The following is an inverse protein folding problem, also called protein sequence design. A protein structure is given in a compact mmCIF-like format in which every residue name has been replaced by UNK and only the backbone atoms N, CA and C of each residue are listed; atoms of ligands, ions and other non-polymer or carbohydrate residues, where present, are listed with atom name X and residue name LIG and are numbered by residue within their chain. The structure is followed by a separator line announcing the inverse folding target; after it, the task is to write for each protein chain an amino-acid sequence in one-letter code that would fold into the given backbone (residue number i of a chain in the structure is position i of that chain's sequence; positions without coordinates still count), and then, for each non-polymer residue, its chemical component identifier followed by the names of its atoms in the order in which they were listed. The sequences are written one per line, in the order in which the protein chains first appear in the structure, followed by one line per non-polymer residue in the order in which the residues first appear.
data_IF_928313008715
#
_entry.id   IF_928313008715
#
_cell.length_a   1.000
_cell.length_b   1.000
_cell.length_c   1.000
_cell.angle_alpha   90.00
_cell.angle_beta   90.00
_cell.angle_gamma   90.00
#
_symmetry.space_group_name_H-M   'P 1'
#
loop_
_entity.id
_entity.type
_entity.pdbx_description
1 polymer ?
#
# COMPACT_ATOMS: atom_id res chain seq x y z
N UNK A 1 -39.83 -10.12 13.80
CA UNK A 1 -38.29 -10.53 13.60
C UNK A 1 -37.62 -10.10 12.51
N UNK A 2 -37.38 -9.08 12.06
CA UNK A 2 -36.73 -8.29 10.98
C UNK A 2 -35.59 -9.07 10.39
N UNK A 3 -35.06 -9.98 9.91
CA UNK A 3 -33.44 -10.06 9.25
C UNK A 3 -32.96 -9.34 8.57
N UNK A 4 -32.23 -8.60 9.76
CA UNK A 4 -31.37 -7.26 9.41
C UNK A 4 -30.20 -8.04 8.40
N UNK A 5 -30.41 -7.69 7.12
CA UNK A 5 -29.06 -8.68 6.18
C UNK A 5 -28.57 -7.67 6.32
N UNK A 6 -27.34 -7.57 7.05
CA UNK A 6 -26.30 -6.38 6.98
C UNK A 6 -25.35 -6.81 5.71
N UNK A 7 -26.04 -5.70 4.97
CA UNK A 7 -25.38 -5.44 3.72
C UNK A 7 -23.94 -5.39 3.42
N UNK A 8 -22.80 -6.15 3.19
CA UNK A 8 -21.45 -6.08 3.07
C UNK A 8 -21.39 -4.36 2.39
N UNK A 9 -21.01 -3.68 3.50
CA UNK A 9 -20.43 -2.81 3.46
C UNK A 9 -19.60 -1.96 1.55
N UNK A 10 -20.25 -1.73 1.01
CA UNK A 10 -19.97 -1.79 -0.24
C UNK A 10 -19.37 -0.57 -0.36
N UNK A 11 -18.37 0.37 0.52
CA UNK A 11 -17.62 1.34 0.60
C UNK A 11 -16.31 0.81 -0.19
N UNK A 12 -15.54 1.97 -1.21
CA UNK A 12 -14.00 1.61 -1.64
C UNK A 12 -13.63 2.13 -0.39
N UNK A 13 -12.43 1.46 -0.17
CA UNK A 13 -11.39 1.28 0.48
C UNK A 13 -10.78 2.95 1.03
N UNK A 14 -10.77 3.12 1.88
CA UNK A 14 -10.03 4.98 2.13
C UNK A 14 -8.56 4.82 2.06
N UNK A 15 -8.45 6.27 1.84
CA UNK A 15 -6.86 6.15 1.99
C UNK A 15 -6.11 5.25 2.94
N UNK A 16 -6.46 5.70 3.77
CA UNK A 16 -5.59 4.76 5.07
C UNK A 16 -5.63 3.37 5.05
N UNK A 17 -7.01 2.44 4.60
CA UNK A 17 -6.34 0.80 4.77
C UNK A 17 -5.90 0.97 2.53
N UNK A 18 -5.73 1.50 2.15
CA UNK A 18 -4.79 1.23 0.96
C UNK A 18 -3.50 1.53 1.31
N UNK A 19 -3.14 2.58 2.00
CA UNK A 19 -1.67 2.54 2.63
C UNK A 19 -1.73 1.35 3.49
N UNK A 20 -2.09 0.91 4.47
CA UNK A 20 -2.38 -0.04 5.32
C UNK A 20 -1.76 -1.46 4.91
N UNK A 21 -2.74 -1.25 3.23
CA UNK A 21 -2.79 -2.35 2.65
C UNK A 21 -1.42 -2.57 1.97
N UNK A 22 -0.74 -1.45 1.22
CA UNK A 22 0.24 -1.53 0.25
C UNK A 22 1.76 -1.91 1.67
N UNK A 23 1.71 -1.22 2.55
CA UNK A 23 2.74 -1.40 3.74
C UNK A 23 3.08 -3.21 4.09
N UNK A 24 1.59 -3.77 4.81
CA UNK A 24 1.72 -5.37 4.32
C UNK A 24 2.43 -6.15 3.50
N UNK A 25 1.93 -5.74 2.28
CA UNK A 25 2.08 -5.88 0.89
C UNK A 25 3.97 -5.79 0.56
N UNK A 26 4.61 -4.93 1.03
CA UNK A 26 5.81 -4.49 1.17
C UNK A 26 6.64 -5.29 2.11
N UNK A 27 6.21 -5.50 3.15
CA UNK A 27 6.87 -6.31 4.49
C UNK A 27 6.38 -8.38 4.28
N UNK A 28 5.37 -8.49 3.20
CA UNK A 28 5.11 -10.08 2.48
C UNK A 28 3.77 -10.55 3.95
N UNK A 29 3.52 -9.67 4.32
CA UNK A 29 2.15 -10.34 5.38
C UNK A 29 0.82 -9.92 5.23
N UNK A 30 1.00 -9.64 3.88
CA UNK A 30 -0.50 -9.39 3.78
C UNK A 30 -1.67 -10.49 3.89
N UNK A 31 -3.15 -10.29 4.30
CA UNK A 31 -3.63 -11.52 4.55
C UNK A 31 -4.38 -11.54 3.48
N UNK A 32 -5.43 -12.78 3.49
CA UNK A 32 -6.55 -13.05 2.25
C UNK A 32 -7.26 -12.00 1.89
N UNK A 33 -7.85 -11.75 3.15
CA UNK A 33 -9.10 -10.98 3.70
C UNK A 33 -8.72 -9.48 2.80
N UNK A 34 -7.27 -8.72 2.92
CA UNK A 34 -6.81 -7.50 2.49
C UNK A 34 -6.82 -7.94 0.77
N UNK A 35 -6.70 -8.92 0.54
CA UNK A 35 -6.38 -8.93 -0.95
C UNK A 35 -8.23 -9.22 -1.70
N UNK A 36 -8.75 -10.17 -0.89
CA UNK A 36 -10.20 -10.23 -1.47
C UNK A 36 -10.44 -9.18 -1.76
N UNK A 37 -11.01 -8.26 -0.52
CA UNK A 37 -10.78 -6.47 -0.48
C UNK A 37 -10.77 -5.67 -1.81
N UNK A 38 -9.88 -5.70 -1.73
CA UNK A 38 -8.32 -4.93 -2.55
C UNK A 38 -8.56 -5.39 -3.96
N UNK A 39 -9.26 -6.64 -4.13
CA UNK A 39 -9.28 -7.04 -5.58
C UNK A 39 -10.39 -7.50 -5.86
N UNK A 40 -11.83 -7.58 -4.94
CA UNK A 40 -12.70 -7.21 -5.60
C UNK A 40 -13.45 -5.79 -5.25
N UNK A 41 -13.47 -5.24 -4.58
CA UNK A 41 -14.25 -3.85 -4.07
C UNK A 41 -13.13 -2.56 -4.80
N UNK A 42 -11.86 -2.88 -5.31
CA UNK A 42 -11.09 -1.81 -5.74
C UNK A 42 -10.73 -2.22 -7.22
N UNK A 43 -9.61 -1.28 -7.98
CA UNK A 43 -9.45 -1.51 -9.32
C UNK A 43 -8.18 -2.06 -9.14
N UNK A 44 -7.30 -2.78 -9.76
CA UNK A 44 -6.26 -3.50 -9.36
C UNK A 44 -4.92 -2.58 -9.37
N UNK A 45 -5.45 -1.37 -11.04
CA UNK A 45 -4.42 -0.28 -11.18
C UNK A 45 -3.93 0.89 -10.32
N UNK A 46 -5.35 0.67 -9.27
CA UNK A 46 -4.48 1.84 -8.24
C UNK A 46 -3.58 1.33 -7.10
N UNK A 47 -3.53 0.53 -6.86
CA UNK A 47 -2.70 -0.58 -5.86
C UNK A 47 -1.11 -0.84 -6.69
N UNK A 48 -1.37 -0.92 -7.55
CA UNK A 48 0.12 -1.12 -8.85
C UNK A 48 0.13 0.32 -8.50
N UNK A 49 -0.36 1.05 -8.95
CA UNK A 49 0.15 2.84 -9.51
C UNK A 49 0.70 3.32 -7.74
N UNK A 50 0.54 2.63 -6.44
CA UNK A 50 0.47 3.32 -5.14
C UNK A 50 1.93 2.86 -4.72
N UNK A 51 1.78 1.54 -5.20
CA UNK A 51 3.21 0.53 -5.09
C UNK A 51 4.19 0.76 -5.84
N UNK A 52 4.11 1.44 -7.10
CA UNK A 52 5.24 1.82 -7.94
C UNK A 52 5.67 2.95 -7.35
N UNK A 53 5.19 3.97 -7.10
CA UNK A 53 4.94 5.35 -6.46
C UNK A 53 5.94 5.39 -5.16
N UNK A 54 5.30 4.11 -3.81
CA UNK A 54 6.14 3.63 -3.31
C UNK A 54 7.73 3.76 -3.32
N UNK A 55 7.76 2.79 -4.31
CA UNK A 55 9.03 1.83 -4.81
C UNK A 55 9.93 3.19 -5.07
N UNK A 56 9.40 4.04 -5.75
CA UNK A 56 9.98 4.80 -6.42
C UNK A 56 10.26 6.20 -5.67
N UNK A 57 9.61 6.77 -4.72
CA UNK A 57 10.36 7.09 -2.92
C UNK A 57 10.92 6.02 -2.65
N UNK A 58 10.94 4.63 -2.44
CA UNK A 58 12.12 4.16 -1.44
C UNK A 58 13.62 4.18 -2.60
N UNK A 59 13.60 3.97 -3.88
CA UNK A 59 14.99 4.40 -4.32
C UNK A 59 15.61 5.67 -4.08
N UNK A 60 14.67 6.97 -3.99
CA UNK A 60 15.58 8.20 -4.44
C UNK A 60 15.63 8.26 -2.66
N UNK A 61 15.25 7.35 -1.36
CA UNK A 61 15.27 7.99 -0.14
C UNK A 61 16.73 6.87 -0.35
N UNK A 62 17.12 6.10 -0.38
CA UNK A 62 18.25 5.30 -0.75
C UNK A 62 19.54 5.92 -1.65
N UNK A 63 19.14 6.54 -2.60
CA UNK A 63 20.26 7.00 -2.95
C UNK A 63 20.46 8.54 -2.44
N UNK A 64 19.47 8.90 -1.76
CA UNK A 64 19.84 10.66 -1.12
C UNK A 64 20.63 9.80 0.14
N UNK A 65 20.26 8.90 0.71
CA UNK A 65 21.31 8.53 1.96
C UNK A 65 22.35 8.42 1.69
N UNK A 66 23.10 7.68 0.46
CA UNK A 66 24.08 7.06 -0.13
C UNK A 66 25.06 8.65 -0.65
N UNK A 67 24.17 9.46 -1.18
CA UNK A 67 25.04 10.98 -1.71
C UNK A 67 25.37 11.45 -0.33
N UNK A 68 24.46 11.10 0.62
CA UNK A 68 24.61 12.30 2.17
C UNK A 68 26.00 11.14 2.97
N UNK A 69 25.64 9.86 2.57
CA UNK A 69 26.89 9.80 3.16
C UNK A 69 27.94 9.67 2.31
N UNK A 70 28.39 9.68 1.11
CA UNK A 70 29.36 9.82 0.20
C UNK A 70 30.39 11.10 0.97
N UNK A 71 28.84 12.15 0.85
CA UNK A 71 29.23 14.08 0.88
C UNK A 71 29.68 13.81 2.55
N UNK A 72 29.35 13.10 3.57
CA UNK A 72 30.01 13.19 4.42
C UNK A 72 31.27 12.41 4.88
N UNK A 73 31.84 11.56 4.05
CA UNK A 73 32.99 10.77 4.00
C UNK A 73 33.80 11.16 3.37
N UNK A 74 33.71 12.45 2.63
CA UNK A 74 34.96 13.25 1.99
C UNK A 74 35.06 12.56 0.70
N UNK A 75 34.26 11.68 -0.04
CA UNK A 75 34.29 11.49 -1.06
C UNK A 75 33.66 12.12 -2.00
#
# INVERSE_FOLDING_TARGET
MGIETEEPNQKPPTFWQMLHSVMAAAFGVQSGRNRARDFSHGKPVHFIMLGLLFTLVFVLLLAGIVKLVLSLSGL
#
